data_IF_329871007579
#
_entry.id   IF_329871007579
#
_cell.length_a   1.000
_cell.length_b   1.000
_cell.length_c   1.000
_cell.angle_alpha   90.00
_cell.angle_beta   90.00
_cell.angle_gamma   90.00
#
_symmetry.space_group_name_H-M   'P 1'
#
loop_
_entity.id
_entity.type
_entity.pdbx_description
1 polymer ?
#
# COMPACT_ATOMS: atom_id res chain seq x y z
N UNK A 1 -10.06 2.08 58.07
CA UNK A 1 -10.00 3.14 57.11
C UNK A 1 -10.02 3.14 55.77
N UNK A 2 -10.70 3.65 55.01
CA UNK A 2 -11.21 3.30 53.56
C UNK A 2 -10.55 4.71 52.75
N UNK A 3 -9.29 4.19 52.36
CA UNK A 3 -8.35 5.12 51.61
C UNK A 3 -9.07 5.81 50.09
N UNK A 4 -10.24 6.53 49.96
CA UNK A 4 -10.32 7.13 48.61
C UNK A 4 -9.29 7.88 47.94
N UNK A 5 -8.73 7.09 46.83
CA UNK A 5 -7.83 7.55 45.97
C UNK A 5 -8.39 9.26 45.54
N UNK A 6 -6.80 10.37 45.65
CA UNK A 6 -7.63 11.52 45.15
C UNK A 6 -8.36 11.27 43.79
N UNK A 7 -9.07 12.55 43.54
CA UNK A 7 -9.92 12.63 42.18
C UNK A 7 -9.16 12.42 40.93
N UNK A 8 -8.15 13.16 40.92
CA UNK A 8 -6.83 12.90 39.61
C UNK A 8 -6.58 11.43 39.76
N UNK A 9 -6.78 10.89 40.41
CA UNK A 9 -5.64 9.19 40.68
C UNK A 9 -6.87 8.73 39.97
N UNK A 10 -8.05 8.67 40.33
CA UNK A 10 -9.40 8.18 40.15
C UNK A 10 -9.76 8.34 38.44
N UNK A 11 -9.49 9.16 38.32
CA UNK A 11 -9.70 10.10 36.74
C UNK A 11 -9.06 9.60 35.99
N UNK A 12 -7.77 9.18 36.04
CA UNK A 12 -6.36 8.82 35.53
C UNK A 12 -7.09 6.95 35.47
N UNK A 13 -7.20 6.55 36.42
CA UNK A 13 -7.32 5.27 36.61
C UNK A 13 -8.41 4.72 35.72
N UNK A 14 -9.69 5.49 35.32
CA UNK A 14 -10.92 5.27 34.54
C UNK A 14 -10.75 5.37 33.23
N UNK A 15 -9.27 6.39 32.82
CA UNK A 15 -9.35 6.91 31.67
C UNK A 15 -7.83 5.16 31.26
N UNK A 16 -7.37 4.92 31.79
CA UNK A 16 -6.72 4.10 32.17
C UNK A 16 -7.23 2.73 31.14
N UNK A 17 -8.22 2.23 32.16
CA UNK A 17 -8.84 1.38 32.04
C UNK A 17 -9.80 1.50 30.72
N UNK A 18 -10.12 2.46 29.94
CA UNK A 18 -10.94 2.51 28.87
C UNK A 18 -9.64 2.62 27.50
N UNK A 19 -8.55 3.10 27.52
CA UNK A 19 -7.92 3.32 26.49
C UNK A 19 -7.33 2.19 26.45
N UNK A 20 -6.45 1.44 27.51
CA UNK A 20 -5.98 -0.01 26.96
C UNK A 20 -6.71 -1.06 26.70
N UNK A 21 -7.60 -1.72 26.55
CA UNK A 21 -8.42 -2.43 25.67
C UNK A 21 -8.02 -1.81 23.95
N UNK A 22 -8.38 -0.27 23.65
CA UNK A 22 -8.95 0.32 22.29
C UNK A 22 -7.22 0.22 21.99
N UNK A 23 -6.28 0.56 22.90
CA UNK A 23 -5.40 0.95 21.85
C UNK A 23 -4.38 -0.54 21.62
N UNK A 24 -4.97 -1.97 22.63
CA UNK A 24 -5.00 -3.50 22.56
C UNK A 24 -5.37 -3.98 21.26
N UNK A 25 -6.20 -3.33 20.82
CA UNK A 25 -7.34 -4.35 19.64
C UNK A 25 -6.67 -3.51 18.62
N UNK A 26 -6.60 -2.14 18.13
CA UNK A 26 -5.25 -1.38 17.41
C UNK A 26 -4.36 -1.99 17.09
N UNK A 27 -3.49 -2.28 17.97
CA UNK A 27 -2.04 -2.82 17.84
C UNK A 27 -2.60 -4.35 17.53
N UNK A 28 -3.43 -5.18 17.97
CA UNK A 28 -3.70 -6.52 17.36
C UNK A 28 -4.11 -6.28 15.91
N UNK A 29 -5.10 -5.45 15.41
CA UNK A 29 -5.42 -4.99 14.27
C UNK A 29 -4.77 -4.78 13.08
N UNK A 30 -3.53 -3.59 13.80
CA UNK A 30 -2.50 -3.63 12.79
C UNK A 30 -1.90 -4.90 12.42
N UNK A 31 -1.29 -5.62 13.47
CA UNK A 31 -0.36 -6.61 12.99
C UNK A 31 -0.98 -7.88 12.43
N UNK A 32 -2.16 -7.59 12.79
CA UNK A 32 -3.20 -8.74 11.49
C UNK A 32 -2.74 -8.54 10.03
N UNK A 33 -3.63 -7.35 9.84
CA UNK A 33 -3.23 -6.56 8.45
C UNK A 33 -1.77 -6.98 8.07
N UNK A 34 -0.65 -6.55 8.90
CA UNK A 34 0.64 -6.35 8.30
C UNK A 34 0.84 -8.48 7.99
N UNK A 35 0.61 -8.98 8.88
CA UNK A 35 0.73 -10.71 8.49
C UNK A 35 -0.21 -10.88 7.45
N UNK A 36 -1.46 -10.58 6.89
CA UNK A 36 -2.56 -10.66 5.80
C UNK A 36 -1.43 -10.06 4.56
N UNK A 37 -0.94 -8.82 4.66
CA UNK A 37 -0.16 -8.54 3.37
C UNK A 37 1.10 -8.87 3.46
N UNK A 38 1.50 -9.28 4.39
CA UNK A 38 2.87 -10.22 3.80
C UNK A 38 2.57 -11.29 3.28
N UNK A 39 1.58 -12.37 3.25
CA UNK A 39 0.91 -13.75 3.32
C UNK A 39 0.58 -13.53 1.93
N UNK A 40 -0.38 -12.22 0.89
CA UNK A 40 -0.83 -11.96 0.15
C UNK A 40 0.52 -11.54 -0.77
N UNK A 41 1.63 -10.62 -0.10
CA UNK A 41 2.67 -10.64 -1.11
C UNK A 41 3.60 -11.60 -1.40
N UNK A 42 3.49 -13.05 -0.56
CA UNK A 42 4.13 -14.14 -0.65
C UNK A 42 3.35 -14.74 -1.75
N UNK A 43 2.34 -15.06 -1.39
CA UNK A 43 1.27 -15.50 -2.35
C UNK A 43 1.12 -14.46 -3.80
N UNK A 44 1.27 -13.26 -4.03
CA UNK A 44 1.34 -13.30 -5.51
C UNK A 44 2.82 -13.17 -5.95
N UNK A 45 3.65 -13.62 -5.53
CA UNK A 45 5.11 -13.49 -5.58
C UNK A 45 5.23 -14.99 -5.91
N UNK A 46 4.86 -16.03 -4.77
CA UNK A 46 5.05 -17.37 -5.02
C UNK A 46 4.01 -18.19 -6.38
N UNK A 47 3.10 -17.52 -6.27
CA UNK A 47 1.63 -17.89 -6.74
C UNK A 47 1.36 -17.46 -8.77
N UNK A 48 2.08 -16.37 -8.60
CA UNK A 48 1.90 -15.61 -10.25
C UNK A 48 3.51 -15.05 -10.71
N UNK A 49 3.92 -14.48 -9.93
CA UNK A 49 5.18 -14.47 -10.66
C UNK A 49 6.25 -15.12 -10.97
N UNK A 50 6.71 -16.39 -10.07
CA UNK A 50 7.83 -17.22 -10.12
C UNK A 50 6.68 -18.06 -11.24
N UNK A 51 5.68 -18.61 -11.39
CA UNK A 51 4.90 -19.12 -12.28
C UNK A 51 4.62 -18.64 -13.91
N UNK A 52 4.76 -17.34 -14.20
CA UNK A 52 4.59 -17.05 -15.23
C UNK A 52 5.68 -16.54 -15.79
N UNK A 53 7.04 -16.20 -14.96
CA UNK A 53 8.09 -16.33 -15.24
C UNK A 53 8.59 -17.79 -15.89
N UNK A 54 8.05 -18.84 -15.41
CA UNK A 54 8.34 -20.07 -15.59
C UNK A 54 7.93 -20.47 -17.26
N UNK A 55 6.75 -20.23 -17.34
CA UNK A 55 6.02 -20.64 -18.86
C UNK A 55 6.46 -19.52 -19.68
N UNK A 56 6.36 -17.98 -19.74
CA UNK A 56 7.23 -16.92 -20.07
C UNK A 56 8.95 -17.03 -20.54
N UNK A 57 9.45 -18.32 -20.60
CA UNK A 57 10.81 -18.65 -20.80
C UNK A 57 12.18 -17.49 -20.23
N UNK A 58 11.47 -16.88 -18.54
CA UNK A 58 12.52 -16.37 -17.59
C UNK A 58 12.24 -14.66 -18.14
N UNK A 59 10.95 -14.08 -19.37
CA UNK A 59 10.91 -13.18 -19.43
C UNK A 59 9.65 -12.52 -17.69
N UNK A 60 10.18 -10.84 -17.33
CA UNK A 60 9.63 -10.69 -15.92
C UNK A 60 8.19 -9.72 -16.40
N UNK A 61 7.30 -10.34 -15.65
CA UNK A 61 5.81 -9.11 -14.97
C UNK A 61 5.85 -7.82 -15.26
N UNK A 62 5.60 -7.14 -16.12
CA UNK A 62 5.86 -5.82 -15.98
C UNK A 62 5.25 -5.20 -14.61
N UNK A 63 4.31 -6.25 -13.62
CA UNK A 63 3.99 -4.86 -12.43
C UNK A 63 5.04 -5.54 -11.37
N UNK A 64 6.03 -6.91 -11.66
CA UNK A 64 7.19 -6.96 -10.78
C UNK A 64 8.25 -5.54 -10.93
N UNK A 65 8.40 -5.22 -12.13
CA UNK A 65 9.08 -4.17 -12.31
C UNK A 65 9.37 -2.53 -11.37
N UNK A 66 10.05 -2.96 -10.20
CA UNK A 66 10.10 -1.76 -9.28
C UNK A 66 10.37 -0.44 -10.20
N UNK A 67 11.84 -0.38 -10.66
CA UNK A 67 11.84 0.64 -11.29
C UNK A 67 10.77 1.05 -12.49
N UNK A 68 9.95 0.40 -12.34
CA UNK A 68 8.95 0.74 -14.09
C UNK A 68 9.33 0.22 -15.24
N UNK A 69 8.31 1.00 -16.42
CA UNK A 69 8.51 0.25 -17.59
C UNK A 69 8.88 1.65 -18.20
N UNK A 70 8.30 1.51 -19.79
CA UNK A 70 8.19 2.43 -20.69
C UNK A 70 6.39 1.46 -21.45
N UNK A 71 6.34 2.81 -22.84
CA UNK A 71 5.35 2.42 -23.53
C UNK A 71 5.39 1.25 -23.82
N UNK A 72 6.47 0.97 -24.78
CA UNK A 72 7.21 0.31 -25.67
C UNK A 72 6.88 -1.06 -24.89
N UNK A 73 7.43 -1.40 -23.76
CA UNK A 73 7.31 -2.76 -23.01
C UNK A 73 5.99 -3.11 -22.50
N UNK A 74 5.05 -1.99 -22.76
CA UNK A 74 3.86 -2.30 -22.54
C UNK A 74 2.76 -3.23 -23.68
N UNK A 75 3.29 -2.62 -24.61
CA UNK A 75 2.95 -2.98 -26.06
C UNK A 75 3.63 -4.26 -26.56
N UNK A 76 5.05 -4.54 -26.00
CA UNK A 76 5.49 -5.72 -26.23
C UNK A 76 5.02 -6.96 -25.21
N UNK A 77 5.07 -6.72 -24.18
CA UNK A 77 3.70 -7.49 -23.48
C UNK A 77 2.85 -7.59 -23.93
N UNK A 78 1.63 -6.90 -24.14
CA UNK A 78 0.72 -7.14 -25.09
C UNK A 78 1.00 -7.95 -26.23
N UNK A 79 1.87 -8.34 -27.18
CA UNK A 79 1.90 -9.02 -28.28
C UNK A 79 2.10 -10.05 -27.39
N UNK A 80 3.43 -10.56 -26.96
CA UNK A 80 3.42 -11.61 -26.14
C UNK A 80 2.65 -12.20 -25.51
N UNK A 81 1.62 -11.49 -25.08
CA UNK A 81 0.57 -12.63 -24.33
C UNK A 81 -0.66 -13.03 -25.11
N UNK A 82 -0.57 -12.37 -26.25
CA UNK A 82 -1.60 -12.69 -27.88
C UNK A 82 -1.16 -13.97 -27.95
N UNK A 83 0.39 -14.39 -28.04
CA UNK A 83 0.68 -15.56 -28.57
C UNK A 83 1.09 -16.43 -27.42
N UNK A 84 0.53 -16.21 -26.16
CA UNK A 84 1.26 -17.43 -25.25
C UNK A 84 0.15 -17.06 -24.05
N UNK A 85 -0.85 -17.61 -24.48
CA UNK A 85 -2.19 -17.80 -23.26
C UNK A 85 -2.20 -18.37 -21.79
N UNK A 86 -1.06 -18.84 -21.77
CA UNK A 86 -0.84 -19.59 -20.42
C UNK A 86 -0.45 -18.36 -19.64
N UNK A 87 0.70 -17.61 -20.06
CA UNK A 87 1.37 -16.79 -19.08
C UNK A 87 0.25 -15.47 -19.16
N UNK A 88 -0.55 -15.04 -20.44
CA UNK A 88 -1.73 -14.20 -20.38
C UNK A 88 -3.17 -14.97 -19.15
N UNK A 89 -3.31 -16.27 -19.06
CA UNK A 89 -3.83 -16.57 -17.97
C UNK A 89 -3.50 -16.24 -16.30
N UNK A 90 -2.42 -16.63 -16.43
CA UNK A 90 -1.65 -15.47 -14.91
C UNK A 90 -1.94 -14.74 -14.85
N UNK A 91 -1.29 -13.83 -15.25
CA UNK A 91 -1.45 -12.38 -15.57
C UNK A 91 -2.75 -11.62 -14.96
N UNK A 92 -3.36 -12.35 -15.94
CA UNK A 92 -5.10 -11.97 -16.11
C UNK A 92 -5.73 -12.85 -14.47
N UNK A 93 -5.37 -13.75 -13.87
CA UNK A 93 -5.38 -14.49 -12.52
C UNK A 93 -4.91 -13.64 -11.31
N UNK A 94 -3.72 -13.09 -11.57
CA UNK A 94 -3.13 -12.35 -10.56
C UNK A 94 -4.15 -10.73 -10.39
N UNK A 95 -4.62 -10.44 -11.14
CA UNK A 95 -5.58 -9.22 -10.98
C UNK A 95 -7.13 -9.73 -10.51
N UNK A 96 -7.34 -10.82 -10.82
CA UNK A 96 -8.82 -10.86 -10.24
C UNK A 96 -8.56 -11.75 -8.63
N UNK A 97 -7.22 -12.38 -8.49
CA UNK A 97 -6.72 -12.98 -7.32
C UNK A 97 -6.12 -11.76 -6.21
N UNK A 98 -4.65 -11.80 -5.63
CA UNK A 98 -4.38 -11.24 -4.52
C UNK A 98 -4.45 -9.80 -4.84
N UNK A 99 -4.38 -9.57 -6.38
CA UNK A 99 -3.94 -7.69 -6.50
C UNK A 99 -5.30 -7.06 -6.50
N UNK A 100 -6.35 -7.98 -6.36
CA UNK A 100 -7.63 -7.19 -5.85
C UNK A 100 -8.34 -6.89 -4.45
N UNK A 101 -7.37 -7.78 -3.55
CA UNK A 101 -7.82 -7.59 -2.21
C UNK A 101 -6.59 -6.70 -1.35
N UNK A 102 -5.33 -6.78 -2.05
CA UNK A 102 -3.99 -6.64 -1.29
C UNK A 102 -4.02 -4.99 -1.28
N UNK A 103 -3.99 -4.61 -2.52
CA UNK A 103 -4.23 -2.82 -2.26
C UNK A 103 -5.08 -2.25 -0.87
N UNK A 104 -6.07 -2.65 -0.47
CA UNK A 104 -7.33 -2.35 0.36
C UNK A 104 -6.48 -2.85 1.37
N UNK A 105 -5.74 -3.55 1.58
CA UNK A 105 -5.04 -4.12 3.11
C UNK A 105 -3.70 -3.59 3.42
N UNK A 106 -3.24 -2.83 2.52
CA UNK A 106 -1.68 -2.38 2.41
C UNK A 106 -2.34 -1.04 2.94
N UNK A 107 -3.37 -0.27 1.93
CA UNK A 107 -3.92 1.06 2.18
C UNK A 107 -4.21 1.03 3.29
N UNK A 108 -5.08 0.43 4.04
CA UNK A 108 -5.47 0.51 5.66
C UNK A 108 -4.36 0.32 6.56
N UNK A 109 -3.57 -0.69 6.41
CA UNK A 109 -2.79 -1.26 7.11
C UNK A 109 -1.48 0.45 7.29
N UNK A 110 -1.14 0.84 6.02
CA UNK A 110 -0.55 2.04 5.81
C UNK A 110 -1.24 3.15 6.47
N UNK A 111 -2.74 3.66 6.36
CA UNK A 111 -3.42 4.35 7.16
C UNK A 111 -3.51 4.55 8.72
N UNK A 112 -3.36 3.22 8.90
CA UNK A 112 -3.72 2.62 10.50
C UNK A 112 -1.80 2.82 11.20
N UNK A 113 -0.79 2.79 10.45
CA UNK A 113 0.58 3.49 10.39
C UNK A 113 0.57 4.56 10.98
N UNK A 114 0.22 5.33 9.93
CA UNK A 114 -0.28 6.38 9.96
C UNK A 114 -0.70 6.86 11.17
N UNK A 115 -1.87 6.62 11.50
CA UNK A 115 -2.17 7.24 12.51
C UNK A 115 -1.75 6.42 13.88
N UNK A 116 -1.46 5.62 13.94
CA UNK A 116 -0.31 5.26 14.95
C UNK A 116 0.89 5.95 15.09
N UNK A 117 1.82 7.04 14.14
CA UNK A 117 2.86 7.55 14.15
C UNK A 117 2.31 9.05 14.31
N UNK A 118 0.94 9.37 14.68
CA UNK A 118 0.44 10.54 15.21
C UNK A 118 1.36 11.54 14.88
N UNK A 119 0.48 12.06 13.50
CA UNK A 119 1.34 13.32 12.62
C UNK A 119 1.47 14.69 13.48
N UNK A 120 1.30 14.56 15.26
CA UNK A 120 0.78 16.02 16.01
C UNK A 120 2.39 16.02 16.38
N UNK A 121 2.87 17.31 16.20
CA UNK A 121 3.92 17.96 16.57
C UNK A 121 5.06 18.33 15.70
N UNK A 122 4.88 19.45 15.11
CA UNK A 122 6.04 20.10 13.98
C UNK A 122 6.50 19.38 13.23
N UNK A 123 6.32 20.02 11.95
CA UNK A 123 7.03 19.25 10.69
C UNK A 123 8.12 21.05 10.54
N UNK A 124 8.87 20.53 10.56
CA UNK A 124 10.62 21.17 10.74
C UNK A 124 10.05 22.60 11.78
N UNK A 125 9.78 22.12 12.96
CA UNK A 125 9.50 23.20 14.43
C UNK A 125 8.59 23.92 13.77
N UNK A 126 7.66 23.75 13.01
CA UNK A 126 6.24 24.24 12.95
C UNK A 126 5.14 23.27 12.98
N UNK A 127 4.03 23.49 14.24
CA UNK A 127 2.69 23.14 14.22
C UNK A 127 2.30 22.51 12.93
N UNK A 128 2.13 21.45 12.51
CA UNK A 128 1.30 20.90 11.36
C UNK A 128 -0.39 21.58 10.84
N UNK A 129 -0.29 22.31 9.78
CA UNK A 129 -2.02 23.21 9.80
C UNK A 129 -2.42 21.62 9.42
N UNK A 130 -3.58 22.19 9.58
CA UNK A 130 -4.63 21.33 9.25
C UNK A 130 -4.90 20.68 8.14
N UNK A 131 -4.34 21.41 7.22
CA UNK A 131 -4.59 20.89 5.38
C UNK A 131 -3.35 20.16 5.39
N UNK A 132 -2.28 19.81 6.14
CA UNK A 132 -1.56 19.11 5.56
C UNK A 132 -1.70 17.69 6.24
N UNK A 133 -2.43 17.96 7.68
CA UNK A 133 -2.71 16.26 7.80
C UNK A 133 -3.66 16.13 7.16
N UNK A 134 -4.72 16.77 6.56
CA UNK A 134 -5.37 16.20 5.67
C UNK A 134 -4.84 15.40 4.68
N UNK A 135 -4.04 15.82 3.84
CA UNK A 135 -2.79 15.75 2.70
C UNK A 135 -2.27 14.13 3.11
N UNK A 136 -1.60 14.08 4.28
CA UNK A 136 -0.94 13.08 4.89
C UNK A 136 -1.71 11.52 4.90
N UNK A 137 -2.70 11.93 5.42
CA UNK A 137 -3.91 10.86 5.60
C UNK A 137 -4.39 10.40 4.29
N UNK A 138 -4.97 11.75 3.57
CA UNK A 138 -5.10 11.20 2.13
C UNK A 138 -4.20 10.29 1.28
N UNK A 139 -2.81 10.44 1.45
CA UNK A 139 -1.67 9.02 0.78
C UNK A 139 -2.06 8.18 0.79
N UNK A 140 -2.25 7.36 1.85
CA UNK A 140 -2.72 5.31 1.69
C UNK A 140 -4.24 5.56 0.54
N UNK A 141 -4.84 6.50 0.55
CA UNK A 141 -5.91 6.17 0.02
C UNK A 141 -5.79 6.63 -1.43
N UNK A 142 -5.07 7.86 -1.82
CA UNK A 142 -4.82 8.01 -3.17
C UNK A 142 -3.69 6.59 -3.64
N UNK A 143 -2.90 6.13 -2.59
CA UNK A 143 -1.81 5.14 -3.35
C UNK A 143 -2.89 4.13 -3.68
N UNK A 144 -4.11 3.06 -3.40
CA UNK A 144 -4.95 2.50 -3.65
C UNK A 144 -5.93 2.86 -4.37
N UNK A 145 -6.32 3.91 -4.13
CA UNK A 145 -6.66 4.20 -5.73
C UNK A 145 -5.97 4.21 -7.19
N UNK A 146 -4.64 4.57 -6.90
CA UNK A 146 -4.03 4.53 -8.16
C UNK A 146 -3.53 3.24 -8.59
N UNK A 147 -3.31 2.54 -7.60
CA UNK A 147 -3.15 0.45 -7.51
C UNK A 147 -4.41 -0.08 -8.29
N UNK A 148 -5.56 0.32 -7.90
CA UNK A 148 -6.85 0.07 -8.56
C UNK A 148 -6.72 0.68 -10.07
N UNK A 149 -6.29 1.73 -10.41
CA UNK A 149 -6.49 2.24 -11.29
C UNK A 149 -5.39 1.53 -12.55
N UNK A 150 -4.75 1.17 -12.28
CA UNK A 150 -3.46 0.47 -12.79
C UNK A 150 -3.68 -1.08 -12.99
N UNK A 151 -4.44 -1.73 -11.78
CA UNK A 151 -5.27 -3.33 -12.23
C UNK A 151 -5.84 -3.47 -13.12
N UNK A 152 -6.70 -2.05 -13.22
CA UNK A 152 -8.09 -2.59 -13.91
C UNK A 152 -7.60 -1.72 -15.43
N UNK A 153 -6.88 -0.99 -15.55
CA UNK A 153 -6.32 -0.62 -16.80
C UNK A 153 -5.30 -1.77 -17.52
N UNK A 154 -4.58 -2.61 -16.59
CA UNK A 154 -4.20 -3.40 -16.96
C UNK A 154 -5.20 -4.92 -17.62
N UNK A 155 -6.08 -4.93 -16.60
CA UNK A 155 -7.49 -5.61 -16.72
C UNK A 155 -7.85 -5.20 -18.50
N UNK A 156 -8.18 -4.29 -19.06
CA UNK A 156 -8.63 -3.65 -20.06
C UNK A 156 -7.18 -3.84 -21.34
N UNK A 157 -6.65 -3.55 -21.08
CA UNK A 157 -5.19 -4.10 -21.92
C UNK A 157 -4.94 -5.12 -22.27
N UNK A 158 -4.74 -6.22 -21.53
CA UNK A 158 -4.48 -7.64 -21.54
C UNK A 158 -5.29 -8.65 -21.75
N UNK A 159 -4.68 -9.49 -22.64
CA UNK A 159 -5.83 -10.90 -22.71
C UNK A 159 -6.57 -11.51 -21.62
N UNK A 160 -8.07 -11.55 -21.53
CA UNK A 160 -8.92 -12.35 -22.35
C UNK A 160 -9.27 -10.76 -23.04
N UNK A 161 -9.09 -9.88 -22.58
CA UNK A 161 -9.33 -8.21 -23.10
C UNK A 161 -8.86 -8.07 -24.61
N UNK A 162 -9.96 -7.72 -25.68
CA UNK A 162 -9.66 -7.30 -27.17
C UNK A 162 -9.96 -5.71 -26.92
N UNK A 163 -8.78 -5.49 -26.51
CA UNK A 163 -8.63 -3.55 -26.87
C UNK A 163 -8.73 -3.48 -28.24
N UNK A 164 -9.45 -2.00 -28.47
CA UNK A 164 -9.50 -1.24 -29.53
C UNK A 164 -8.05 -0.61 -29.49
N UNK A 165 -7.58 -0.25 -30.99
CA UNK A 165 -6.62 0.30 -31.30
C UNK A 165 -6.36 1.98 -30.32
N UNK A 166 -7.41 2.71 -29.98
CA UNK A 166 -7.51 3.62 -29.33
C UNK A 166 -7.27 3.77 -27.58
N UNK A 167 -7.73 2.63 -27.54
CA UNK A 167 -7.67 1.97 -25.78
C UNK A 167 -5.71 1.37 -25.72
N UNK A 168 -5.85 0.85 -26.89
CA UNK A 168 -3.84 0.42 -26.93
C UNK A 168 -3.55 1.24 -26.48
N UNK A 169 -3.69 2.30 -27.52
CA UNK A 169 -2.70 3.73 -27.73
C UNK A 169 -2.23 4.68 -25.95
N UNK A 170 -3.95 4.68 -26.01
CA UNK A 170 -3.93 5.22 -24.38
C UNK A 170 -3.47 4.74 -23.15
N UNK A 171 -3.80 3.57 -23.55
CA UNK A 171 -3.54 2.33 -21.81
C UNK A 171 -1.86 2.42 -21.47
N UNK A 172 -1.19 2.23 -22.97
CA UNK A 172 0.19 1.90 -23.16
C UNK A 172 0.63 3.14 -22.58
N UNK A 173 0.34 4.00 -22.76
CA UNK A 173 0.97 5.56 -22.41
C UNK A 173 0.61 5.34 -20.76
N UNK A 174 -0.61 5.21 -20.79
CA UNK A 174 -1.24 5.54 -19.14
C UNK A 174 -0.41 4.67 -18.11
N UNK A 175 -0.62 3.20 -18.53
CA UNK A 175 0.24 2.22 -17.34
C UNK A 175 1.54 2.74 -16.48
N UNK A 176 2.60 2.96 -17.57
CA UNK A 176 3.34 3.50 -16.73
C UNK A 176 3.97 4.50 -15.65
N UNK A 177 2.51 5.86 -16.15
CA UNK A 177 2.50 6.62 -15.40
C UNK A 177 1.73 6.33 -13.96
N UNK A 178 1.01 5.19 -14.11
CA UNK A 178 -0.34 4.94 -12.99
C UNK A 178 1.25 4.14 -12.24
N UNK A 179 2.03 3.38 -12.40
CA UNK A 179 2.75 2.30 -11.87
C UNK A 179 3.93 3.85 -11.44
N UNK A 180 4.63 4.45 -12.18
CA UNK A 180 5.44 5.54 -11.43
C UNK A 180 4.80 6.46 -10.17
N UNK A 181 3.43 6.63 -10.11
CA UNK A 181 2.65 7.37 -9.33
C UNK A 181 2.34 6.58 -8.06
N UNK A 182 2.26 5.33 -8.42
CA UNK A 182 1.86 4.19 -6.95
C UNK A 182 2.84 4.24 -6.39
N UNK A 183 4.36 3.88 -6.82
CA UNK A 183 5.52 3.80 -6.18
C UNK A 183 6.00 4.93 -5.63
N UNK A 184 5.73 5.76 -6.54
CA UNK A 184 5.88 7.43 -5.71
C UNK A 184 5.38 7.79 -4.22
N UNK A 185 4.06 7.51 -4.13
CA UNK A 185 2.95 7.88 -2.98
C UNK A 185 3.70 6.67 -2.15
N UNK A 186 3.89 5.71 -2.36
CA UNK A 186 4.38 4.63 -1.14
C UNK A 186 5.70 5.12 -0.78
N UNK A 187 6.64 5.29 -1.75
CA UNK A 187 7.69 6.17 -1.09
C UNK A 187 8.01 7.34 -0.50
N UNK A 188 6.91 7.95 -0.39
CA UNK A 188 6.54 8.92 -0.02
C UNK A 188 5.76 8.92 1.07
N UNK A 189 5.14 8.03 1.37
CA UNK A 189 4.45 7.42 3.10
C UNK A 189 5.54 6.53 3.80
N UNK A 190 6.03 5.41 3.15
CA UNK A 190 7.10 5.06 3.80
C UNK A 190 8.45 6.40 4.74
N UNK A 191 8.69 7.15 3.77
CA UNK A 191 9.92 7.93 4.56
C UNK A 191 9.18 9.05 5.88
N UNK A 192 7.53 9.64 5.42
CA UNK A 192 7.10 9.91 6.50
C UNK A 192 6.97 8.71 7.70
N UNK A 193 6.16 7.30 7.38
CA UNK A 193 6.27 6.76 8.71
C UNK A 193 7.94 6.61 9.26
N UNK A 194 8.46 6.58 8.76
CA UNK A 194 10.33 6.15 9.25
C UNK A 194 10.43 7.84 9.70
N UNK A 195 10.31 9.08 9.20
CA UNK A 195 10.48 10.19 9.84
C UNK A 195 10.27 10.29 10.77
N UNK A 196 8.38 10.01 11.45
CA UNK A 196 7.49 10.21 12.49
C UNK A 196 8.10 8.81 13.74
N UNK A 197 8.59 7.65 13.25
CA UNK A 197 8.99 6.81 14.02
C UNK A 197 10.85 7.36 14.23
N UNK A 198 11.05 7.98 13.69
CA UNK A 198 12.63 8.44 14.27
C UNK A 198 12.22 9.61 15.60
N UNK A 199 11.50 10.60 14.87
CA UNK A 199 11.50 12.00 15.76
C UNK A 199 10.63 11.10 17.13
N UNK A 200 9.95 9.98 17.65
CA UNK A 200 9.29 9.38 18.51
C UNK A 200 10.47 8.68 19.49
N UNK A 201 11.32 8.22 18.69
CA UNK A 201 12.64 7.22 19.10
C UNK A 201 13.58 8.52 19.86
N UNK A 202 13.99 9.16 19.22
CA UNK A 202 14.24 10.41 19.76
C UNK A 202 13.76 11.39 20.82
N UNK A 203 12.38 11.63 21.09
CA UNK A 203 12.05 11.99 22.11
C UNK A 203 11.65 11.40 23.27
N UNK A 204 11.48 10.20 22.96
CA UNK A 204 11.91 9.04 24.33
C UNK A 204 13.18 8.94 24.78
N UNK A 205 14.34 9.32 23.76
CA UNK A 205 15.74 9.12 24.37
C UNK A 205 16.19 10.03 25.14
N UNK A 206 15.79 11.87 24.91
CA UNK A 206 16.11 12.99 25.89
C UNK A 206 15.18 13.22 27.17
N UNK A 207 14.18 11.95 27.44
CA UNK A 207 13.96 11.99 29.15
C UNK A 207 14.30 10.59 30.10
N UNK A 208 15.58 10.07 29.70
CA UNK A 208 16.08 9.61 30.95
C UNK A 208 17.14 9.92 31.40
#
# INVERSE_FOLDING_TARGET
MSGRKPPREQFQQKCDAVLRPELRKTRAVTAILAVLCAALFAWTYLGFVLPFRAVAAGRDMLDARIAGYESGDVLDMLQFLRTHPDAAAIQHALYLGPELIFPALLGALLFLLMQKAEPGGFFFGRALPPGAVAVIFALPVLYTLVDYAENMASLLLYPPASPSDGTVTLLSVTLPILVRMKFALLVVIVIMLARFAAYRGLSHGDSE
#
